data_IF_857868025901
#
_entry.id   IF_857868025901
#
_cell.length_a   1.000
_cell.length_b   1.000
_cell.length_c   1.000
_cell.angle_alpha   90.00
_cell.angle_beta   90.00
_cell.angle_gamma   90.00
#
_symmetry.space_group_name_H-M   'P 1'
#
loop_
_entity.id
_entity.type
_entity.pdbx_description
1 polymer ?
#
# COMPACT_ATOMS: atom_id res chain seq x y z
N UNK A 1 1.89 -2.72 10.65
CA UNK A 1 1.09 -1.63 9.40
C UNK A 1 -0.41 -0.69 9.89
N UNK A 2 0.15 0.44 9.62
CA UNK A 2 -1.12 1.34 9.70
C UNK A 2 -1.94 1.86 8.73
N UNK A 3 -3.14 1.62 8.44
CA UNK A 3 -4.08 2.25 7.39
C UNK A 3 -4.94 3.21 8.01
N UNK A 4 -5.88 4.49 7.17
CA UNK A 4 -6.91 5.22 8.15
C UNK A 4 -7.42 5.34 6.34
N UNK A 5 -8.70 4.97 6.85
CA UNK A 5 -9.76 4.87 5.89
C UNK A 5 -10.42 6.27 5.48
N UNK A 6 -10.78 6.79 4.35
CA UNK A 6 -11.45 7.94 4.68
C UNK A 6 -12.03 8.41 3.76
N UNK A 7 -13.74 8.53 3.47
CA UNK A 7 -14.23 8.60 2.51
C UNK A 7 -14.28 10.08 1.35
N UNK A 8 -13.67 9.73 0.21
CA UNK A 8 -13.35 10.16 -1.09
C UNK A 8 -14.53 11.17 -1.54
N UNK A 9 -15.27 11.86 -1.24
CA UNK A 9 -16.29 12.11 -1.84
C UNK A 9 -16.70 13.86 -1.96
N UNK A 10 -16.78 14.31 -2.55
CA UNK A 10 -16.54 16.34 -2.71
C UNK A 10 -18.15 16.87 -3.13
N UNK A 11 -19.40 15.71 -3.20
CA UNK A 11 -20.55 16.45 -3.29
C UNK A 11 -21.50 16.01 -2.33
N UNK A 12 -22.23 16.08 -1.64
CA UNK A 12 -23.23 15.79 -0.94
C UNK A 12 -24.34 14.77 -1.04
N UNK A 13 -24.31 15.60 -2.49
CA UNK A 13 -26.05 15.16 -3.26
C UNK A 13 -25.86 13.99 -4.38
N UNK A 14 -24.05 13.25 -4.08
CA UNK A 14 -23.76 11.88 -5.10
C UNK A 14 -23.42 10.89 -3.89
N UNK A 15 -24.09 10.00 -3.48
CA UNK A 15 -23.67 8.56 -2.47
C UNK A 15 -22.70 7.98 -2.85
N UNK A 16 -22.03 8.52 -3.33
CA UNK A 16 -20.63 7.75 -3.63
C UNK A 16 -19.97 6.93 -2.71
N UNK A 17 -19.56 5.64 -2.90
CA UNK A 17 -18.86 4.72 -1.99
C UNK A 17 -17.92 4.85 -1.81
N UNK A 18 -16.36 5.64 -2.02
CA UNK A 18 -15.58 5.71 -2.84
C UNK A 18 -14.84 6.22 -1.32
N UNK A 19 -14.00 5.43 -1.24
CA UNK A 19 -12.75 5.49 0.34
C UNK A 19 -11.48 6.12 -0.24
N UNK A 20 -10.24 6.40 -0.20
CA UNK A 20 -8.89 6.16 0.01
C UNK A 20 -8.24 6.19 1.32
N UNK A 21 -7.00 4.50 1.20
CA UNK A 21 -6.63 4.33 2.43
C UNK A 21 -5.40 5.66 2.12
N UNK A 22 -4.59 5.54 3.35
CA UNK A 22 -3.41 6.29 3.54
C UNK A 22 -3.03 5.60 4.64
N UNK A 23 -1.62 5.99 4.58
CA UNK A 23 -0.10 5.45 5.69
C UNK A 23 -0.34 6.42 6.48
N UNK A 24 0.53 6.30 7.40
CA UNK A 24 0.79 6.97 8.92
C UNK A 24 1.08 7.78 7.97
N UNK A 25 1.98 8.14 7.56
CA UNK A 25 2.48 9.21 6.88
C UNK A 25 1.66 9.86 6.09
N UNK A 26 0.13 10.05 5.91
CA UNK A 26 -0.63 10.65 5.22
C UNK A 26 -0.75 10.30 3.75
N UNK A 27 0.30 9.38 3.57
CA UNK A 27 0.48 9.39 1.77
C UNK A 27 -0.46 8.04 1.38
N UNK A 28 -1.35 8.49 0.26
CA UNK A 28 -2.60 7.79 -0.35
C UNK A 28 -1.60 6.21 -0.84
N UNK A 29 -2.40 5.01 -0.18
CA UNK A 29 -1.48 4.28 -0.57
C UNK A 29 -2.49 2.99 -1.45
N UNK A 30 -4.29 3.30 -1.47
CA UNK A 30 -4.66 2.41 -2.21
C UNK A 30 -6.23 3.43 -2.33
N UNK A 31 -7.25 2.89 -2.96
CA UNK A 31 -8.35 3.46 -3.42
C UNK A 31 -9.70 2.62 -3.23
N UNK A 32 -10.78 2.19 -2.69
CA UNK A 32 -11.57 1.34 -3.00
C UNK A 32 -13.02 2.12 -3.24
N UNK A 33 -14.07 1.72 -4.44
CA UNK A 33 -14.81 2.39 -4.73
C UNK A 33 -16.25 0.73 -4.83
N UNK A 34 -16.84 1.38 -5.27
CA UNK A 34 -18.38 0.41 -5.36
C UNK A 34 -18.58 1.40 -6.90
N UNK A 35 -19.24 0.68 -7.80
CA UNK A 35 -19.87 1.08 -8.95
C UNK A 35 -21.66 1.08 -9.07
N UNK A 36 -22.35 2.02 -9.00
CA UNK A 36 -23.78 2.25 -8.69
C UNK A 36 -24.18 2.24 -9.79
N UNK A 37 -24.14 2.06 -11.18
CA UNK A 37 -24.95 1.45 -12.20
C UNK A 37 -24.14 0.83 -13.36
N UNK A 38 -24.47 -0.21 -14.35
CA UNK A 38 -24.30 -0.48 -15.21
C UNK A 38 -23.39 -2.19 -14.92
N UNK A 39 -23.20 -2.87 -15.67
CA UNK A 39 -23.06 -4.26 -15.39
C UNK A 39 -22.30 -4.61 -14.20
N UNK A 40 -20.86 -4.06 -14.02
CA UNK A 40 -20.41 -4.38 -12.38
C UNK A 40 -21.70 -3.53 -11.29
N UNK A 41 -22.60 -3.40 -11.13
CA UNK A 41 -23.63 -2.64 -10.30
C UNK A 41 -23.35 -3.64 -9.58
N UNK A 42 -22.82 -3.11 -8.02
CA UNK A 42 -22.91 -3.60 -6.92
C UNK A 42 -21.09 -3.96 -6.32
N UNK A 43 -20.72 -4.21 -7.17
CA UNK A 43 -18.91 -4.83 -7.20
C UNK A 43 -18.15 -3.82 -6.62
N UNK A 44 -17.39 -4.07 -5.92
CA UNK A 44 -16.58 -3.16 -5.04
C UNK A 44 -14.96 -3.20 -5.83
N UNK A 45 -14.56 -2.01 -6.37
CA UNK A 45 -13.40 -2.03 -7.07
C UNK A 45 -12.18 -1.89 -6.01
N UNK A 46 -10.76 -2.03 -5.97
CA UNK A 46 -10.10 -2.09 -5.54
C UNK A 46 -8.64 -1.55 -6.87
N UNK A 47 -7.53 -0.51 -5.68
CA UNK A 47 -6.52 -0.20 -6.54
C UNK A 47 -5.44 0.17 -5.44
N UNK A 48 -4.28 -0.28 -5.91
CA UNK A 48 -3.10 -0.01 -4.76
C UNK A 48 -2.40 1.16 -5.93
N UNK A 49 -1.84 2.04 -5.00
CA UNK A 49 -1.49 3.08 -5.61
C UNK A 49 0.13 3.28 -5.74
N UNK A 50 0.70 2.71 -5.08
CA UNK A 50 2.52 2.83 -4.51
C UNK A 50 3.25 1.66 -5.54
N UNK A 51 4.45 1.86 -5.61
CA UNK A 51 5.48 1.00 -6.49
C UNK A 51 5.76 1.34 -7.90
N UNK A 52 6.63 1.08 -8.23
CA UNK A 52 7.30 0.75 -9.23
C UNK A 52 7.18 0.06 -10.59
N UNK A 53 7.20 -0.21 -11.95
CA UNK A 53 6.68 -0.83 -12.87
C UNK A 53 6.88 -2.51 -12.75
N UNK A 54 8.49 -2.62 -11.93
CA UNK A 54 8.38 -4.04 -11.97
C UNK A 54 7.55 -4.78 -10.63
N UNK A 55 6.67 -4.01 -9.44
CA UNK A 55 5.82 -4.26 -8.30
C UNK A 55 4.44 -4.01 -9.04
N UNK A 56 4.16 -3.44 -10.04
CA UNK A 56 2.79 -2.84 -10.57
C UNK A 56 2.68 -4.10 -11.57
N UNK A 57 3.53 -5.15 -11.97
CA UNK A 57 2.80 -6.33 -13.19
C UNK A 57 2.31 -7.12 -11.89
N UNK A 58 2.69 -7.41 -11.01
CA UNK A 58 1.33 -8.28 -9.90
C UNK A 58 -0.05 -7.14 -9.86
N UNK A 59 -0.67 -8.20 -9.42
CA UNK A 59 -1.81 -8.20 -9.20
C UNK A 59 -2.04 -6.86 -7.89
N UNK A 60 -2.32 -5.34 -8.44
CA UNK A 60 -1.95 -3.83 -8.43
C UNK A 60 -3.56 -3.56 -8.14
N UNK A 61 -4.57 -4.07 -8.51
CA UNK A 61 -5.67 -3.84 -9.00
C UNK A 61 -6.97 -4.96 -9.47
N UNK A 62 -8.41 -4.94 -8.85
CA UNK A 62 -9.27 -6.14 -9.07
C UNK A 62 -10.46 -5.62 -8.78
N UNK A 63 -11.23 -6.36 -8.76
CA UNK A 63 -12.49 -6.50 -8.11
C UNK A 63 -13.49 -7.55 -7.23
N UNK A 64 -13.75 -7.21 -5.90
CA UNK A 64 -14.60 -7.84 -4.95
C UNK A 64 -16.23 -7.46 -4.65
N UNK A 65 -16.61 -8.70 -4.36
CA UNK A 65 -18.13 -8.90 -4.19
C UNK A 65 -18.54 -8.00 -2.93
N UNK A 66 -17.17 -7.30 -1.64
CA UNK A 66 -17.48 -6.66 -0.82
C UNK A 66 -16.48 -5.58 -0.48
N UNK A 67 -17.13 -4.51 0.14
CA UNK A 67 -15.60 -3.48 0.53
C UNK A 67 -14.91 -4.12 1.46
N UNK A 68 -15.01 -4.96 2.46
CA UNK A 68 -14.29 -5.71 3.43
C UNK A 68 -13.50 -6.07 2.41
N UNK A 69 -13.71 -7.26 1.68
CA UNK A 69 -12.13 -7.85 0.88
C UNK A 69 -11.51 -7.01 -0.25
N UNK A 70 -12.10 -5.81 -0.67
CA UNK A 70 -11.56 -4.90 -1.58
C UNK A 70 -10.97 -4.01 -0.61
N UNK A 71 -10.89 -3.74 0.27
CA UNK A 71 -10.00 -3.33 1.26
C UNK A 71 -8.85 -4.22 2.16
N UNK A 72 -9.00 -5.68 2.56
CA UNK A 72 -8.43 -6.68 2.36
C UNK A 72 -7.31 -6.78 1.37
N UNK A 73 -7.53 -6.37 -0.06
CA UNK A 73 -6.63 -6.96 -1.12
C UNK A 73 -5.73 -5.32 -1.11
N UNK A 74 -6.11 -4.10 -0.93
CA UNK A 74 -5.44 -2.97 -0.77
C UNK A 74 -4.46 -3.23 0.31
N UNK A 75 -4.79 -3.47 1.52
CA UNK A 75 -4.10 -4.17 2.67
C UNK A 75 -2.79 -5.36 2.49
N UNK A 76 -3.20 -6.33 1.14
CA UNK A 76 -2.00 -7.26 1.37
C UNK A 76 -1.18 -6.67 0.17
N UNK A 77 -1.92 -5.52 -0.81
CA UNK A 77 -0.78 -5.35 -1.87
C UNK A 77 0.01 -4.34 -0.92
N UNK A 78 -0.19 -3.52 -0.19
CA UNK A 78 0.41 -2.55 0.96
C UNK A 78 1.67 -3.17 1.94
N UNK A 79 1.29 -4.52 2.22
CA UNK A 79 2.52 -5.16 2.89
C UNK A 79 2.99 -6.06 2.00
N UNK A 80 2.90 -5.98 1.08
CA UNK A 80 3.88 -7.24 -0.15
C UNK A 80 4.75 -6.04 -0.25
N UNK A 81 4.22 -4.20 -0.88
CA UNK A 81 5.05 -3.51 -1.34
C UNK A 81 5.99 -3.44 0.08
N UNK A 82 6.03 -3.09 1.33
CA UNK A 82 6.59 -2.97 2.30
C UNK A 82 7.58 -3.83 2.21
N UNK A 83 7.28 -5.00 2.17
CA UNK A 83 8.08 -6.69 2.28
C UNK A 83 9.01 -6.52 1.11
N UNK A 84 8.56 -5.85 -0.65
CA UNK A 84 9.66 -5.70 -1.44
C UNK A 84 10.68 -5.09 -1.61
N UNK A 85 11.69 -5.40 -2.16
CA UNK A 85 13.08 -4.34 -2.09
C UNK A 85 12.38 -3.40 -3.34
N UNK A 86 13.14 -1.97 -2.74
CA UNK A 86 13.18 -0.89 -3.79
C UNK A 86 13.69 -1.11 -5.20
N UNK A 87 14.84 -1.98 -5.35
CA UNK A 87 15.32 -2.44 -6.94
C UNK A 87 14.41 -3.65 -7.50
N UNK A 88 13.36 -4.04 -6.71
CA UNK A 88 12.23 -4.98 -7.42
C UNK A 88 10.75 -3.57 -6.94
N UNK A 89 10.87 -2.70 -7.06
CA UNK A 89 9.90 -1.37 -7.36
C UNK A 89 8.75 -1.37 -6.11
N UNK A 90 9.70 -2.16 -4.70
CA UNK A 90 8.75 -2.45 -3.76
C UNK A 90 9.32 -1.03 -2.56
N UNK A 91 8.78 -0.65 -1.37
CA UNK A 91 8.94 0.81 -0.65
C UNK A 91 10.22 -0.25 0.62
N UNK A 92 10.85 -1.62 0.46
CA UNK A 92 11.48 -1.52 1.53
C UNK A 92 12.85 -1.27 1.40
N UNK A 93 12.87 0.17 2.38
CA UNK A 93 14.21 0.68 2.54
C UNK A 93 14.97 0.13 3.48
N UNK A 94 15.91 -0.93 2.48
CA UNK A 94 17.52 -0.94 3.23
C UNK A 94 17.68 0.16 4.46
N UNK A 95 17.11 0.04 5.43
CA UNK A 95 17.80 0.94 6.32
C UNK A 95 19.25 0.48 6.62
N UNK A 96 20.88 0.39 6.11
CA UNK A 96 21.64 -0.05 6.71
C UNK A 96 21.27 -0.26 7.68
N UNK A 97 21.55 -1.18 8.64
CA UNK A 97 21.85 -1.63 9.92
C UNK A 97 23.44 -1.43 9.81
N UNK A 98 23.68 -0.18 10.57
CA UNK A 98 24.89 0.46 11.01
C UNK A 98 25.56 -0.85 11.91
N UNK A 99 26.04 -1.99 11.24
CA UNK A 99 26.38 -2.61 12.09
C UNK A 99 28.03 -2.16 12.66
N UNK A 100 28.07 -1.31 14.07
CA UNK A 100 29.15 -1.52 14.22
C UNK A 100 30.23 -2.20 14.41
N UNK A 101 30.69 -2.33 13.41
CA UNK A 101 31.71 -3.15 13.14
C UNK A 101 32.59 -2.95 14.41
N UNK A 102 33.14 -3.23 15.15
CA UNK A 102 33.82 -3.14 16.91
C UNK A 102 35.56 -3.17 15.75
N UNK A 103 35.39 -1.84 16.10
CA UNK A 103 37.23 -1.52 15.90
C UNK A 103 37.65 -1.31 17.01
N UNK A 104 37.95 -2.64 17.66
CA UNK A 104 38.74 -3.28 18.66
C UNK A 104 39.67 -3.66 17.63
N UNK A 105 40.96 -2.92 17.43
CA UNK A 105 42.34 -3.08 16.57
C UNK A 105 43.19 -2.55 17.14
N UNK A 106 44.01 -2.69 18.40
CA UNK A 106 44.95 -2.25 18.96
C UNK A 106 45.91 -3.24 19.88
N UNK A 107 46.27 -4.52 19.91
CA UNK A 107 47.29 -5.12 20.52
C UNK A 107 48.85 -4.09 21.10
N UNK A 108 48.87 -3.65 22.52
CA UNK A 108 50.21 -2.53 22.45
C UNK A 108 51.44 -3.12 22.08
N UNK A 109 51.93 -3.18 21.78
CA UNK A 109 53.64 -3.11 21.22
C UNK A 109 54.85 -3.43 22.52
N UNK A 110 55.81 -4.05 22.53
CA UNK A 110 56.50 -4.56 23.80
C UNK A 110 57.34 -3.27 24.28
#
# INVERSE_FOLDING_TARGET
MEIKWHKTSFRPDVQLQDFTATNRSGIDIGRVYRIENGPDLGLWFWTFLLGHSQFRMSDVSGVQRSRHHATQQVARAYQRYLETAGSDGGGLSRIPLITTANSIGKPPCP
#
